data_IF_838360527262
#
_entry.id   IF_838360527262
#
_cell.length_a   1.000
_cell.length_b   1.000
_cell.length_c   1.000
_cell.angle_alpha   90.00
_cell.angle_beta   90.00
_cell.angle_gamma   90.00
#
_symmetry.space_group_name_H-M   'P 1'
#
loop_
_entity.id
_entity.type
_entity.pdbx_description
1 polymer ?
#
# COMPACT_ATOMS: atom_id res chain seq x y z
N UNK A 1 22.52 13.17 20.23
CA UNK A 1 22.06 12.43 18.89
C UNK A 1 22.97 11.69 18.26
N UNK A 2 23.41 10.54 17.37
CA UNK A 2 23.92 9.87 16.60
C UNK A 2 24.42 10.50 15.53
N UNK A 3 25.31 11.12 14.93
CA UNK A 3 25.15 11.83 13.35
C UNK A 3 24.84 10.69 12.54
N UNK A 4 23.94 10.43 11.66
CA UNK A 4 23.14 9.69 10.66
C UNK A 4 24.13 10.23 9.64
N UNK A 5 25.57 9.79 9.44
CA UNK A 5 26.30 10.23 8.73
C UNK A 5 26.44 9.64 7.24
N UNK A 6 25.31 8.74 6.35
CA UNK A 6 25.23 8.02 5.35
C UNK A 6 23.71 8.71 5.10
N UNK A 7 23.27 8.84 3.69
CA UNK A 7 22.09 9.34 3.48
C UNK A 7 21.17 8.48 3.33
N UNK A 8 20.28 8.10 4.57
CA UNK A 8 19.34 7.06 5.14
C UNK A 8 17.97 7.14 3.85
N UNK A 9 17.65 6.06 3.50
CA UNK A 9 16.43 6.25 2.53
C UNK A 9 15.50 4.86 3.18
N UNK A 10 14.16 5.57 3.51
CA UNK A 10 13.31 4.69 4.25
C UNK A 10 12.28 4.12 3.18
N UNK A 11 12.13 2.97 2.51
CA UNK A 11 11.02 2.29 1.93
C UNK A 11 9.99 1.22 3.13
N UNK A 12 9.09 2.23 2.83
CA UNK A 12 7.85 1.45 3.55
C UNK A 12 7.48 0.58 2.43
N UNK A 13 7.22 -0.76 2.67
CA UNK A 13 6.22 -1.60 1.74
C UNK A 13 4.73 -2.23 2.54
N UNK A 14 3.71 -1.96 2.06
CA UNK A 14 2.79 -2.17 2.73
C UNK A 14 1.53 -2.90 1.74
N UNK A 15 0.76 -4.16 2.00
CA UNK A 15 0.22 -4.68 1.40
C UNK A 15 -1.27 -4.46 1.87
N UNK A 16 -2.49 -4.78 1.37
CA UNK A 16 -3.83 -5.24 1.61
C UNK A 16 -4.24 -6.45 1.83
N UNK A 17 -5.09 -6.63 3.18
CA UNK A 17 -5.53 -8.23 3.47
C UNK A 17 -4.47 -9.28 3.07
N UNK A 18 -3.45 -8.94 3.29
CA UNK A 18 -2.18 -10.31 3.31
C UNK A 18 -2.48 -10.97 4.15
N UNK A 19 -2.81 -12.57 4.02
CA UNK A 19 -2.59 -13.35 5.29
C UNK A 19 -0.79 -13.06 5.23
N UNK A 20 -0.46 -13.69 6.48
CA UNK A 20 0.98 -14.07 6.90
C UNK A 20 1.36 -15.16 6.33
N UNK A 21 0.37 -16.80 6.40
CA UNK A 21 0.51 -17.86 6.06
C UNK A 21 0.71 -17.86 4.07
N UNK A 22 0.62 -16.72 3.56
CA UNK A 22 0.73 -17.23 2.53
C UNK A 22 1.89 -16.56 1.40
N UNK A 23 2.98 -15.94 2.52
CA UNK A 23 4.52 -16.12 2.62
C UNK A 23 5.14 -17.42 3.15
N UNK A 24 6.10 -17.60 2.30
CA UNK A 24 6.78 -19.08 2.31
C UNK A 24 7.79 -18.84 3.48
N UNK A 25 8.34 -17.58 4.36
CA UNK A 25 8.97 -17.05 5.14
C UNK A 25 8.33 -17.25 6.73
N UNK A 26 6.95 -17.99 6.74
CA UNK A 26 5.96 -17.63 7.46
C UNK A 26 5.15 -18.96 7.36
N UNK A 27 5.43 -20.02 6.77
CA UNK A 27 5.25 -21.18 6.48
C UNK A 27 5.81 -22.24 5.73
N UNK A 28 6.48 -23.02 6.67
CA UNK A 28 7.54 -24.02 5.85
C UNK A 28 6.68 -24.80 4.84
N UNK A 29 5.73 -25.00 4.89
CA UNK A 29 4.99 -26.08 3.96
C UNK A 29 3.97 -25.53 2.59
N UNK A 30 4.26 -23.83 2.61
CA UNK A 30 3.55 -23.51 1.75
C UNK A 30 4.25 -23.96 0.02
N UNK A 31 2.77 -24.34 -0.49
CA UNK A 31 2.22 -24.44 -2.21
C UNK A 31 3.20 -22.86 -2.79
N UNK A 32 2.95 -21.76 -2.28
CA UNK A 32 3.65 -20.46 -2.88
C UNK A 32 4.78 -19.83 -2.09
N UNK A 33 5.71 -19.72 -3.37
CA UNK A 33 7.32 -19.19 -2.86
C UNK A 33 7.06 -18.12 -3.56
N UNK A 34 7.82 -16.87 -2.51
CA UNK A 34 7.87 -16.04 -2.13
C UNK A 34 9.22 -15.57 -2.21
N UNK A 35 10.20 -15.95 -2.94
CA UNK A 35 11.63 -15.89 -2.46
C UNK A 35 12.66 -14.20 -2.39
N UNK A 36 11.72 -13.27 -3.13
CA UNK A 36 11.64 -12.11 -3.26
C UNK A 36 11.49 -11.63 -1.39
N UNK A 37 10.20 -11.86 -0.76
CA UNK A 37 10.34 -11.49 0.30
C UNK A 37 10.94 -12.28 1.50
N UNK A 38 11.10 -13.59 1.00
CA UNK A 38 12.20 -14.53 1.92
C UNK A 38 13.78 -14.13 1.99
N UNK A 39 13.71 -12.86 1.23
CA UNK A 39 15.12 -12.90 0.93
C UNK A 39 15.11 -11.43 2.06
N UNK A 40 14.35 -10.73 2.04
CA UNK A 40 14.45 -9.49 3.01
C UNK A 40 14.31 -10.13 4.03
N UNK A 41 13.43 -10.68 4.61
CA UNK A 41 12.93 -11.35 6.00
C UNK A 41 14.27 -12.44 6.92
N UNK A 42 15.46 -12.73 5.39
CA UNK A 42 16.47 -13.82 5.94
C UNK A 42 17.86 -12.39 5.96
N UNK A 43 17.76 -11.22 5.47
CA UNK A 43 18.40 -10.27 5.54
C UNK A 43 18.19 -8.95 6.59
N UNK A 44 17.16 -9.02 7.03
CA UNK A 44 16.43 -8.40 7.96
C UNK A 44 15.55 -9.26 9.56
N UNK A 45 14.94 -8.49 9.58
CA UNK A 45 14.26 -9.01 11.25
C UNK A 45 12.59 -9.69 10.56
N UNK A 46 12.36 -10.55 11.17
CA UNK A 46 11.29 -11.17 11.09
C UNK A 46 10.26 -11.38 12.44
N UNK A 47 8.61 -10.77 12.57
CA UNK A 47 8.44 -10.38 13.73
C UNK A 47 7.65 -12.13 13.44
N UNK A 48 7.49 -13.24 13.97
CA UNK A 48 6.60 -14.10 14.19
C UNK A 48 5.26 -14.00 14.86
N UNK A 49 4.89 -12.68 15.78
CA UNK A 49 3.45 -12.35 16.76
C UNK A 49 3.77 -10.36 16.65
N UNK A 50 3.05 -10.42 14.81
CA UNK A 50 2.36 -8.92 14.87
C UNK A 50 1.13 -8.97 14.15
N UNK A 51 0.34 -8.14 15.01
CA UNK A 51 -0.70 -8.27 14.84
C UNK A 51 -1.66 -6.79 14.72
N UNK A 52 -2.25 -6.53 13.67
CA UNK A 52 -3.40 -5.69 13.21
C UNK A 52 -4.17 -5.23 14.62
N UNK A 53 -3.97 -3.82 14.76
CA UNK A 53 -4.78 -3.21 16.13
C UNK A 53 -6.41 -3.20 15.19
N UNK A 54 -6.99 -3.38 14.36
CA UNK A 54 -7.87 -2.93 13.78
C UNK A 54 -7.90 -4.26 12.72
N UNK A 55 -8.91 -5.18 12.05
CA UNK A 55 -8.71 -5.98 10.95
C UNK A 55 -9.73 -5.13 9.76
N UNK A 56 -9.56 -3.85 9.60
CA UNK A 56 -9.99 -3.16 8.61
C UNK A 56 -9.39 -1.93 7.80
N UNK A 57 -9.47 -1.64 7.23
CA UNK A 57 -8.36 -0.83 6.31
C UNK A 57 -8.32 0.19 6.89
N UNK A 58 -9.02 1.73 6.64
CA UNK A 58 -8.98 3.07 7.39
C UNK A 58 -8.22 2.95 8.74
N UNK A 59 -8.86 1.89 10.41
CA UNK A 59 -8.57 2.15 11.45
C UNK A 59 -7.13 1.70 11.36
N UNK A 60 -6.76 0.51 10.82
CA UNK A 60 -5.80 -0.23 10.95
C UNK A 60 -4.54 1.17 10.27
N UNK A 61 -4.61 1.33 9.07
CA UNK A 61 -3.65 2.12 8.42
C UNK A 61 -3.30 3.51 9.29
N UNK A 62 -4.58 4.07 9.94
CA UNK A 62 -4.30 5.20 10.99
C UNK A 62 -3.71 4.89 12.05
N UNK A 63 -4.13 3.42 12.56
CA UNK A 63 -2.28 3.18 13.57
C UNK A 63 -1.80 3.19 13.09
N UNK A 64 -1.13 2.70 11.78
CA UNK A 64 0.31 2.38 11.61
C UNK A 64 1.00 3.94 11.06
N UNK A 65 0.63 5.12 11.02
CA UNK A 65 0.48 6.08 10.75
C UNK A 65 0.85 7.08 12.15
N UNK A 66 0.38 7.03 13.04
CA UNK A 66 -0.07 8.08 13.98
C UNK A 66 0.60 7.21 15.15
N UNK A 67 0.57 5.82 15.30
CA UNK A 67 1.25 4.62 16.13
C UNK A 67 0.24 4.75 17.32
N UNK A 68 -0.82 5.21 17.53
CA UNK A 68 -2.20 5.42 18.23
C UNK A 68 -2.96 4.45 17.72
N UNK A 69 -3.67 3.70 19.09
CA UNK A 69 -5.19 2.82 18.78
C UNK A 69 -6.06 3.55 18.22
N UNK A 70 -7.40 2.77 17.40
CA UNK A 70 -8.55 3.28 17.41
C UNK A 70 -9.33 4.36 18.15
N UNK A 71 -9.15 3.92 19.25
CA UNK A 71 -9.67 4.85 20.52
C UNK A 71 -9.18 6.02 20.74
N UNK A 72 -8.19 5.90 20.53
CA UNK A 72 -6.85 7.94 20.27
C UNK A 72 -7.30 8.85 19.39
N UNK A 73 -7.07 7.72 18.12
CA UNK A 73 -7.42 8.54 16.87
C UNK A 73 -8.81 8.77 16.34
N UNK A 74 -9.76 7.95 16.87
CA UNK A 74 -11.06 7.59 16.62
C UNK A 74 -11.64 7.57 15.43
N UNK A 75 -10.35 6.72 14.26
CA UNK A 75 -10.92 6.40 13.11
C UNK A 75 -11.15 4.64 13.31
N UNK A 76 -12.41 4.69 13.97
CA UNK A 76 -12.59 3.04 14.49
C UNK A 76 -13.77 2.06 13.00
N UNK A 77 -13.98 2.62 12.07
CA UNK A 77 -14.42 2.17 10.55
C UNK A 77 -14.26 2.99 9.53
N UNK A 78 -14.17 2.08 8.59
CA UNK A 78 -14.08 2.70 7.36
C UNK A 78 -14.81 3.59 7.07
N UNK A 79 -14.65 5.12 6.17
CA UNK A 79 -16.00 6.09 6.31
C UNK A 79 -15.87 7.51 7.47
N UNK A 80 -14.78 7.39 8.23
CA UNK A 80 -14.48 8.06 9.47
C UNK A 80 -12.93 8.41 8.89
N UNK A 81 -12.70 9.92 8.39
CA UNK A 81 -11.40 10.28 8.11
C UNK A 81 -10.85 10.59 9.50
N UNK A 82 -9.06 10.52 9.29
CA UNK A 82 -8.93 10.79 9.97
C UNK A 82 -8.31 11.96 10.48
N UNK A 83 -8.51 12.50 12.14
CA UNK A 83 -8.51 14.35 11.55
C UNK A 83 -7.55 14.95 11.55
N UNK A 84 -7.85 16.23 10.85
CA UNK A 84 -6.95 17.28 10.53
C UNK A 84 -5.98 17.31 11.36
N UNK A 85 -4.86 17.72 11.22
CA UNK A 85 -3.88 17.94 12.43
C UNK A 85 -3.65 16.77 13.53
N UNK A 86 -4.18 15.39 13.49
CA UNK A 86 -3.42 14.29 13.87
C UNK A 86 -2.07 14.16 13.03
N UNK A 87 -0.81 13.85 14.20
CA UNK A 87 0.55 14.05 13.83
C UNK A 87 0.77 12.38 13.49
N UNK A 88 1.24 12.06 12.42
CA UNK A 88 2.13 10.77 11.81
C UNK A 88 3.21 10.96 11.96
N UNK A 89 3.98 10.00 11.55
CA UNK A 89 5.41 8.82 11.60
C UNK A 89 6.04 10.06 10.29
N UNK A 90 4.82 10.03 9.43
CA UNK A 90 5.23 10.90 7.61
C UNK A 90 5.46 12.43 7.96
N UNK A 91 4.73 13.00 9.17
CA UNK A 91 4.92 14.58 9.79
C UNK A 91 6.22 14.60 10.41
N UNK A 92 6.93 13.75 11.22
CA UNK A 92 8.05 13.62 12.21
C UNK A 92 9.09 13.58 10.97
N UNK A 93 9.33 12.55 10.30
CA UNK A 93 10.26 12.31 8.86
C UNK A 93 10.29 13.34 8.10
N UNK A 94 9.50 14.44 7.86
CA UNK A 94 9.18 15.92 7.18
C UNK A 94 10.02 16.71 7.61
N UNK A 95 9.41 17.03 9.17
CA UNK A 95 9.85 18.00 9.85
C UNK A 95 12.12 17.89 10.51
N UNK A 96 11.95 16.69 10.35
CA UNK A 96 13.27 16.46 10.39
C UNK A 96 14.17 17.00 9.49
N UNK A 97 13.87 17.54 8.47
CA UNK A 97 14.23 18.29 7.47
C UNK A 97 15.55 17.11 6.57
N UNK A 98 15.73 16.24 6.60
CA UNK A 98 16.23 15.18 6.01
C UNK A 98 15.70 14.40 5.11
N UNK A 99 14.50 14.43 4.88
CA UNK A 99 13.47 13.08 4.20
C UNK A 99 12.88 13.96 3.50
N UNK A 100 12.88 13.65 2.28
CA UNK A 100 11.73 13.79 1.17
C UNK A 100 10.37 12.46 1.00
N UNK A 101 9.54 13.34 1.08
CA UNK A 101 8.17 11.57 1.59
C UNK A 101 7.48 11.94 0.41
N UNK A 102 7.41 10.68 -0.18
CA UNK A 102 6.78 10.28 -1.03
C UNK A 102 5.49 9.15 -0.40
N UNK A 103 4.42 8.74 -1.20
CA UNK A 103 3.63 7.73 -1.06
C UNK A 103 3.14 7.10 -2.59
N UNK A 104 3.37 6.01 -3.03
CA UNK A 104 3.03 5.22 -3.95
C UNK A 104 1.98 3.99 -3.44
N UNK A 105 0.93 4.27 -3.98
CA UNK A 105 -0.54 3.76 -3.90
C UNK A 105 -1.19 3.82 -2.88
N UNK A 106 -2.57 2.79 -2.16
CA UNK A 106 -3.59 3.00 -1.35
C UNK A 106 -2.97 3.74 0.25
N UNK A 107 -3.36 4.41 0.58
CA UNK A 107 -2.79 4.78 1.79
C UNK A 107 -4.12 5.06 2.80
N UNK A 108 -5.43 5.06 2.20
CA UNK A 108 -6.73 4.99 2.83
C UNK A 108 -6.75 5.85 4.31
N UNK A 109 -6.49 7.00 4.73
CA UNK A 109 -6.51 7.53 6.00
C UNK A 109 -7.73 8.86 5.17
N UNK A 110 -8.47 8.54 4.60
CA UNK A 110 -9.37 9.46 4.41
C UNK A 110 -10.59 8.79 3.72
N UNK A 111 -11.50 9.34 3.34
CA UNK A 111 -12.93 8.31 2.66
C UNK A 111 -12.82 8.77 1.13
N UNK A 112 -12.98 7.58 0.30
CA UNK A 112 -12.92 8.35 -0.87
C UNK A 112 -14.69 7.27 -1.44
N UNK A 113 -15.06 8.16 -1.50
CA UNK A 113 -16.35 7.70 -1.86
C UNK A 113 -17.57 9.15 -2.42
N UNK A 114 -18.64 8.85 -3.18
CA UNK A 114 -19.57 10.27 -3.42
C UNK A 114 -20.07 10.09 -1.72
N UNK A 115 -20.58 11.61 -1.64
CA UNK A 115 -21.15 12.16 -0.31
C UNK A 115 -22.57 11.20 -0.25
N UNK A 116 -22.44 10.13 0.91
CA UNK A 116 -23.68 9.86 1.08
C UNK A 116 -24.06 10.67 2.43
N UNK A 117 -25.15 10.74 2.70
CA UNK A 117 -25.72 11.28 4.33
C UNK A 117 -24.98 10.95 5.40
N UNK A 118 -24.40 10.10 5.58
CA UNK A 118 -23.53 8.94 6.63
C UNK A 118 -22.40 9.34 6.72
N UNK A 119 -21.63 9.77 5.36
CA UNK A 119 -20.11 9.84 5.25
C UNK A 119 -19.84 11.05 4.65
N UNK A 120 -19.08 12.49 5.15
CA UNK A 120 -18.47 13.45 4.07
C UNK A 120 -17.26 13.23 3.71
N UNK A 121 -17.36 13.05 1.76
CA UNK A 121 -15.83 13.19 1.28
C UNK A 121 -15.27 14.07 1.53
N UNK A 122 -13.72 14.28 2.11
CA UNK A 122 -13.52 15.68 1.98
C UNK A 122 -13.01 15.97 0.76
N UNK A 123 -13.72 17.55 0.35
CA UNK A 123 -13.54 17.54 -1.18
C UNK A 123 -12.16 17.35 -1.88
N UNK A 124 -11.21 17.46 -1.07
CA UNK A 124 -10.05 16.98 -1.22
C UNK A 124 -9.31 16.03 -1.60
N UNK A 125 -10.42 14.69 -1.16
CA UNK A 125 -10.49 13.92 -1.69
C UNK A 125 -10.46 13.26 -2.91
N UNK A 126 -11.71 13.70 -3.27
CA UNK A 126 -11.98 13.95 -4.73
C UNK A 126 -11.37 14.58 -5.64
N UNK A 127 -10.75 15.38 -5.67
CA UNK A 127 -9.55 16.32 -6.57
C UNK A 127 -8.14 15.50 -6.87
N UNK A 128 -7.95 14.56 -5.84
CA UNK A 128 -6.72 13.65 -6.03
C UNK A 128 -7.39 11.98 -6.71
N UNK A 129 -8.62 12.05 -6.92
CA UNK A 129 -8.92 10.42 -7.88
C UNK A 129 -9.36 11.06 -8.99
N UNK A 130 -9.12 12.06 -9.50
CA UNK A 130 -9.11 12.97 -11.05
C UNK A 130 -7.55 12.39 -11.74
N UNK A 131 -7.76 11.21 -12.85
CA UNK A 131 -5.95 11.18 -13.52
C UNK A 131 -5.61 12.29 -13.71
N UNK A 132 -5.46 13.59 -13.83
CA UNK A 132 -4.91 14.34 -14.43
C UNK A 132 -3.83 15.05 -13.66
N UNK A 133 -3.55 15.32 -11.96
CA UNK A 133 -2.68 15.38 -11.35
C UNK A 133 -2.24 15.02 -10.76
N UNK A 134 -0.84 14.62 -10.97
CA UNK A 134 -0.02 14.32 -9.21
C UNK A 134 -0.05 15.68 -8.40
N UNK A 135 -0.47 15.81 -7.56
CA UNK A 135 -0.13 17.27 -7.42
C UNK A 135 1.18 17.26 -6.62
N UNK A 136 2.01 18.12 -6.39
CA UNK A 136 3.02 18.64 -5.50
C UNK A 136 2.31 19.09 -4.21
N UNK A 137 2.11 18.10 -3.28
CA UNK A 137 1.02 18.65 -1.92
C UNK A 137 1.72 19.99 -1.22
N UNK A 138 1.07 20.76 -1.15
CA UNK A 138 1.60 21.97 0.22
C UNK A 138 1.46 21.19 1.40
N UNK A 139 2.19 22.14 2.32
CA UNK A 139 2.57 21.86 3.32
C UNK A 139 1.35 21.90 4.55
N UNK A 140 0.48 20.89 4.76
CA UNK A 140 -0.37 20.63 5.23
C UNK A 140 -1.53 20.44 4.67
N UNK A 141 -1.27 19.67 3.53
CA UNK A 141 -2.19 18.69 2.78
C UNK A 141 -2.94 17.76 3.82
N UNK A 142 -3.74 17.52 3.39
CA UNK A 142 -5.01 16.23 4.14
C UNK A 142 -4.22 14.97 4.18
N UNK A 143 -2.64 15.20 3.60
CA UNK A 143 -2.18 13.51 3.45
C UNK A 143 -0.85 13.63 4.50
N UNK A 144 -1.17 14.34 5.56
CA UNK A 144 -0.24 14.14 6.96
C UNK A 144 1.32 14.41 6.48
N UNK A 145 1.62 15.21 6.26
CA UNK A 145 3.07 15.70 5.56
C UNK A 145 3.49 14.32 4.33
N UNK A 146 2.76 13.85 3.87
CA UNK A 146 3.32 13.66 2.93
C UNK A 146 3.55 14.72 1.63
N UNK A 147 4.42 14.65 0.84
CA UNK A 147 5.43 16.15 -0.25
C UNK A 147 4.63 15.04 -1.60
N UNK A 148 4.38 14.62 -1.82
CA UNK A 148 4.33 13.79 -3.18
C UNK A 148 3.31 12.67 -3.05
N UNK A 149 2.04 12.32 -3.63
CA UNK A 149 1.55 11.42 -3.93
C UNK A 149 1.48 10.61 -5.30
N UNK A 150 2.10 9.49 -5.41
CA UNK A 150 1.35 9.02 -6.64
C UNK A 150 0.42 7.71 -6.86
N UNK A 151 -0.36 7.64 -7.21
CA UNK A 151 -1.86 6.65 -7.21
C UNK A 151 -2.55 7.10 -5.97
N UNK A 152 -3.36 7.74 -5.85
CA UNK A 152 -4.05 7.81 -4.22
C UNK A 152 -5.37 7.22 -4.62
N UNK A 153 -5.75 5.96 -4.16
CA UNK A 153 -7.20 5.07 -4.98
C UNK A 153 -7.54 4.56 -3.85
N UNK A 154 -8.81 3.81 -4.05
CA UNK A 154 -9.52 2.98 -3.52
C UNK A 154 -8.78 1.45 -4.33
N UNK A 155 -9.94 0.67 -4.22
CA UNK A 155 -9.73 -0.86 -5.04
C UNK A 155 -9.35 -0.55 -6.23
N UNK A 156 -7.91 -1.88 -6.51
CA UNK A 156 -7.75 -2.04 -7.54
C UNK A 156 -8.01 -2.10 -9.11
N UNK A 157 -9.53 -1.67 -9.47
CA UNK A 157 -9.90 -1.48 -10.41
C UNK A 157 -10.66 -0.44 -10.44
N UNK A 158 -10.96 0.48 -9.31
CA UNK A 158 -12.18 1.61 -9.39
C UNK A 158 -11.00 3.09 -9.38
N UNK A 159 -10.33 3.41 -8.53
CA UNK A 159 -9.22 4.75 -9.30
C UNK A 159 -7.45 4.85 -9.18
N UNK A 160 -7.48 5.51 -10.01
CA UNK A 160 -5.87 6.21 -9.96
C UNK A 160 -5.32 5.49 -10.98
N UNK A 161 -4.98 5.83 -12.03
CA UNK A 161 -4.26 5.28 -13.39
C UNK A 161 -3.70 3.52 -13.31
N UNK A 162 -4.61 3.09 -14.16
CA UNK A 162 -4.43 1.24 -14.22
C UNK A 162 -2.72 1.14 -14.64
N UNK A 163 -1.92 1.57 -13.84
CA UNK A 163 -0.34 0.85 -14.43
C UNK A 163 -0.20 -0.28 -14.09
N UNK A 164 -0.68 -0.80 -13.48
CA UNK A 164 -0.47 -2.23 -13.28
C UNK A 164 -1.61 -3.21 -14.21
N UNK A 165 -2.71 -2.54 -14.26
CA UNK A 165 -3.61 -3.21 -15.34
C UNK A 165 -3.35 -2.82 -16.69
N UNK A 166 -3.17 -1.95 -16.98
CA UNK A 166 -2.51 -0.98 -18.03
C UNK A 166 -1.06 -1.83 -18.65
N UNK A 167 0.09 -2.19 -17.38
CA UNK A 167 1.17 -2.92 -18.07
C UNK A 167 0.67 -4.52 -18.38
N UNK A 168 -0.64 -4.69 -17.61
CA UNK A 168 -1.53 -6.44 -17.97
C UNK A 168 -1.64 -6.26 -19.39
N UNK A 169 -2.50 -4.94 -19.71
CA UNK A 169 -3.12 -4.94 -20.74
C UNK A 169 -1.77 -4.84 -22.18
N UNK A 170 -1.04 -4.09 -21.83
CA UNK A 170 0.73 -4.00 -22.51
C UNK A 170 1.15 -5.33 -22.91
N UNK A 171 0.93 -6.52 -21.72
CA UNK A 171 1.78 -7.92 -21.83
C UNK A 171 0.22 -8.63 -22.76
N UNK A 172 -0.74 -8.03 -22.34
CA UNK A 172 -1.88 -9.30 -23.06
C UNK A 172 -2.08 -8.98 -24.30
N UNK A 173 -1.19 -7.17 -24.92
CA UNK A 173 -1.54 -7.15 -26.21
C UNK A 173 -0.41 -8.17 -26.85
N UNK A 174 1.06 -8.68 -26.19
CA UNK A 174 1.83 -8.82 -26.51
C UNK A 174 1.66 -10.43 -26.45
N UNK A 175 0.87 -11.29 -25.53
CA UNK A 175 0.82 -12.77 -25.14
C UNK A 175 -0.61 -12.62 -24.85
N UNK A 176 -1.83 -12.78 -25.60
CA UNK A 176 -3.14 -13.32 -25.58
C UNK A 176 -3.57 -14.32 -24.53
N UNK A 177 -2.72 -15.34 -24.05
CA UNK A 177 -2.58 -16.43 -23.27
C UNK A 177 -3.09 -15.85 -21.61
N UNK A 178 -2.32 -14.83 -21.43
CA UNK A 178 -2.36 -13.59 -19.81
C UNK A 178 -3.83 -13.32 -19.48
N UNK A 179 -4.61 -13.36 -20.63
CA UNK A 179 -5.72 -12.44 -20.40
C UNK A 179 -6.95 -13.90 -20.47
N UNK A 180 -6.33 -15.35 -20.64
CA UNK A 180 -7.45 -16.61 -20.38
C UNK A 180 -7.76 -16.08 -18.80
N UNK A 181 -8.83 -16.13 -18.12
CA UNK A 181 -9.10 -16.62 -17.50
C UNK A 181 -8.40 -17.96 -16.75
N UNK A 182 -7.74 -18.31 -16.10
CA UNK A 182 -7.42 -19.91 -15.65
C UNK A 182 -8.28 -20.44 -15.08
N UNK A 183 -9.36 -21.30 -16.28
CA UNK A 183 -9.97 -22.25 -15.55
C UNK A 183 -9.71 -23.53 -15.19
N UNK A 184 -9.71 -23.46 -13.68
CA UNK A 184 -9.44 -24.44 -12.76
C UNK A 184 -10.26 -25.70 -12.88
N UNK A 185 -9.64 -26.72 -13.69
CA UNK A 185 -10.33 -28.00 -13.37
C UNK A 185 -10.35 -28.54 -12.16
N UNK A 186 -11.50 -28.72 -11.68
CA UNK A 186 -11.51 -29.48 -9.96
C UNK A 186 -10.80 -30.71 -9.63
N UNK A 187 -10.19 -31.44 -10.81
CA UNK A 187 -9.43 -32.63 -10.69
C UNK A 187 -7.81 -32.52 -11.08
N UNK A 188 -7.58 -31.13 -11.01
CA UNK A 188 -5.93 -30.64 -10.58
C UNK A 188 -5.49 -30.49 -9.82
N UNK A 189 -5.23 -30.76 -8.87
CA UNK A 189 -4.36 -30.35 -7.43
C UNK A 189 -3.41 -29.50 -6.97
N UNK A 190 -2.60 -29.08 -8.26
CA UNK A 190 -1.46 -28.28 -8.75
C UNK A 190 -1.72 -26.92 -8.94
N UNK A 191 -2.94 -26.88 -9.10
CA UNK A 191 -4.02 -25.97 -10.16
C UNK A 191 -3.88 -24.35 -9.24
N UNK A 192 -3.73 -24.76 -7.88
CA UNK A 192 -3.40 -23.64 -6.75
C UNK A 192 -2.43 -21.84 -7.26
N UNK A 193 -2.54 -21.54 -8.27
CA UNK A 193 -2.37 -20.07 -8.17
C UNK A 193 -0.57 -19.88 -8.52
N UNK A 194 -0.49 -20.71 -9.92
CA UNK A 194 0.62 -19.81 -10.50
C UNK A 194 0.49 -18.83 -11.26
N UNK A 195 0.30 -17.60 -10.94
CA UNK A 195 0.87 -16.55 -11.70
C UNK A 195 2.08 -16.57 -12.54
N UNK A 196 2.21 -17.25 -13.81
CA UNK A 196 3.40 -17.06 -14.33
C UNK A 196 3.67 -15.82 -14.44
N UNK A 197 4.55 -15.08 -13.26
CA UNK A 197 4.74 -13.61 -14.28
C UNK A 197 6.16 -13.90 -13.58
N UNK A 198 7.32 -14.36 -14.26
CA UNK A 198 8.62 -13.92 -14.34
C UNK A 198 9.46 -12.57 -14.37
N UNK A 199 8.63 -12.11 -13.17
CA UNK A 199 8.98 -10.62 -13.18
C UNK A 199 10.69 -11.16 -12.42
N UNK A 200 11.58 -10.31 -13.27
CA UNK A 200 12.77 -9.99 -13.27
C UNK A 200 13.08 -8.43 -12.98
N UNK A 201 13.50 -7.96 -12.14
CA UNK A 201 13.95 -6.48 -11.83
C UNK A 201 15.89 -6.82 -12.35
N UNK A 202 16.04 -5.73 -13.53
CA UNK A 202 16.87 -5.35 -13.77
C UNK A 202 17.66 -4.09 -13.22
N UNK A 203 18.82 -4.95 -12.20
CA UNK A 203 19.41 -4.01 -11.12
C UNK A 203 20.71 -3.62 -11.57
N UNK A 204 20.99 -3.29 -13.17
CA UNK A 204 21.80 -3.16 -13.74
C UNK A 204 22.09 -1.55 -13.64
N UNK A 205 20.75 -1.05 -13.45
CA UNK A 205 20.89 1.01 -13.07
C UNK A 205 20.44 1.10 -12.31
N UNK A 206 21.14 1.87 -11.47
CA UNK A 206 21.08 2.55 -10.63
C UNK A 206 20.25 3.84 -10.33
#
# INVERSE_FOLDING_TARGET
MPKINKKLNILFVFTDQQRADHLSCYNSNNILKTPNIDSIAKEGIKFSNFYCTNPICMPNRSTIFTGQYPSVHGVTTNGRNLPRGTKTFVDILLESGFFHTASFGKIHLNYFGGSSGRFESPVESQEYVLPKLYPKLEKNSPYFGLEELKIISGHATFCGHPDYINWVRSKIREDKTLAKPLRIKDSDPDSMIQTKLNISFDTSNP
#
